data_IF_909115962028
#
_entry.id   IF_909115962028
#
_cell.length_a   1.000
_cell.length_b   1.000
_cell.length_c   1.000
_cell.angle_alpha   90.00
_cell.angle_beta   90.00
_cell.angle_gamma   90.00
#
_symmetry.space_group_name_H-M   'P 1'
#
loop_
_entity.id
_entity.type
_entity.pdbx_description
1 polymer ?
#
# COMPACT_ATOMS: atom_id res chain seq x y z
N UNK A 1 22.20 -2.44 -20.89
CA UNK A 1 23.67 -2.36 -20.59
C UNK A 1 23.58 -3.21 -19.37
N UNK A 2 24.49 -4.15 -19.53
CA UNK A 2 24.30 -5.54 -18.04
C UNK A 2 25.15 -4.28 -17.04
N UNK A 3 25.01 -4.80 -15.65
CA UNK A 3 25.73 -4.26 -14.62
C UNK A 3 26.70 -5.33 -14.51
N UNK A 4 27.58 -5.46 -14.74
CA UNK A 4 28.79 -6.44 -14.20
C UNK A 4 28.97 -6.12 -12.21
N UNK A 5 29.20 -6.96 -11.29
CA UNK A 5 29.44 -6.96 -9.58
C UNK A 5 30.98 -6.62 -9.68
N UNK A 6 31.34 -5.76 -10.66
CA UNK A 6 33.18 -5.69 -10.48
C UNK A 6 33.20 -4.71 -9.54
N UNK A 7 34.19 -4.67 -8.87
CA UNK A 7 34.89 -4.03 -7.96
C UNK A 7 34.95 -2.21 -8.33
N UNK A 8 34.60 -2.01 -9.66
CA UNK A 8 34.23 -0.58 -9.82
C UNK A 8 32.93 -0.01 -9.79
N UNK A 9 31.46 -0.96 -9.66
CA UNK A 9 30.28 -1.43 -9.78
C UNK A 9 29.96 -0.39 -8.72
N UNK A 10 28.96 0.71 -9.15
CA UNK A 10 28.65 1.71 -8.07
C UNK A 10 27.97 0.72 -6.69
N UNK A 11 27.97 1.08 -5.43
CA UNK A 11 27.49 0.63 -4.18
C UNK A 11 25.81 1.61 -4.22
N UNK A 12 24.80 0.62 -5.35
CA UNK A 12 23.96 0.95 -4.98
C UNK A 12 22.43 -0.29 -4.54
N UNK A 13 21.43 -0.45 -4.85
CA UNK A 13 20.66 -1.50 -4.36
C UNK A 13 20.87 -2.86 -5.85
N UNK A 14 21.02 -2.31 -7.03
CA UNK A 14 20.91 -2.95 -7.86
C UNK A 14 22.16 -3.97 -8.04
N UNK A 15 23.27 -2.98 -7.59
CA UNK A 15 24.64 -3.97 -7.52
C UNK A 15 24.57 -4.81 -5.91
N UNK A 16 24.34 -4.76 -5.09
CA UNK A 16 23.58 -5.31 -3.37
C UNK A 16 23.01 -6.53 -4.03
N UNK A 17 22.27 -6.64 -5.18
CA UNK A 17 21.17 -7.55 -5.26
C UNK A 17 21.95 -8.74 -6.37
N UNK A 18 22.95 -8.25 -7.37
CA UNK A 18 24.29 -8.92 -8.08
C UNK A 18 24.67 -9.87 -6.57
N UNK A 19 24.78 -9.66 -5.56
CA UNK A 19 25.74 -10.06 -4.84
C UNK A 19 24.97 -10.86 -3.75
N UNK A 20 23.23 -10.92 -3.94
CA UNK A 20 22.96 -11.64 -2.82
C UNK A 20 23.04 -13.06 -3.44
N UNK A 21 22.98 -13.48 -1.68
CA UNK A 21 22.96 -15.28 -2.44
C UNK A 21 21.67 -15.81 -1.41
N UNK A 22 20.94 -16.83 -2.34
CA UNK A 22 20.04 -17.75 -1.43
C UNK A 22 20.48 -19.04 -1.79
N UNK A 23 20.07 -19.88 -1.03
CA UNK A 23 20.81 -21.56 -1.03
C UNK A 23 22.04 -21.54 -1.09
N UNK A 24 22.78 -20.92 -0.80
CA UNK A 24 24.26 -20.80 -0.82
C UNK A 24 24.73 -20.45 -2.41
N UNK A 25 23.92 -19.87 -3.59
CA UNK A 25 23.86 -19.65 -5.00
C UNK A 25 23.57 -18.11 -4.80
N UNK A 26 24.27 -17.75 -5.75
CA UNK A 26 24.00 -15.76 -6.31
C UNK A 26 22.78 -15.84 -6.98
N UNK A 27 21.86 -14.94 -6.58
CA UNK A 27 20.76 -14.98 -7.61
C UNK A 27 21.09 -14.58 -8.90
N UNK A 28 20.54 -15.32 -10.07
CA UNK A 28 20.34 -14.92 -11.06
C UNK A 28 19.66 -14.07 -11.95
N UNK A 29 19.78 -14.18 -13.24
CA UNK A 29 19.26 -12.74 -13.75
C UNK A 29 17.14 -12.67 -13.65
N UNK A 30 17.11 -13.27 -13.73
CA UNK A 30 15.59 -13.65 -13.57
C UNK A 30 15.29 -12.89 -12.47
N UNK A 31 16.09 -13.77 -11.50
CA UNK A 31 14.89 -13.59 -9.88
C UNK A 31 15.84 -11.86 -9.59
N UNK A 32 16.75 -11.44 -9.95
CA UNK A 32 17.39 -10.03 -10.02
C UNK A 32 16.11 -9.43 -10.64
N UNK A 33 15.90 -9.73 -12.07
CA UNK A 33 14.38 -8.87 -12.84
C UNK A 33 13.51 -8.89 -12.34
N UNK A 34 12.86 -9.76 -11.50
CA UNK A 34 11.80 -9.89 -11.01
C UNK A 34 11.89 -9.38 -9.51
N UNK A 35 12.43 -9.42 -8.71
CA UNK A 35 12.60 -8.51 -7.67
C UNK A 35 12.69 -6.54 -8.05
N UNK A 36 13.51 -6.25 -8.93
CA UNK A 36 13.54 -5.19 -9.09
C UNK A 36 11.89 -4.81 -9.98
N UNK A 37 11.52 -5.90 -11.06
CA UNK A 37 10.35 -5.42 -11.62
C UNK A 37 9.08 -5.24 -10.07
N UNK A 38 8.84 -6.40 -9.41
CA UNK A 38 7.87 -6.18 -8.28
C UNK A 38 7.83 -5.17 -7.15
N UNK A 39 9.83 -4.39 -7.09
CA UNK A 39 9.64 -2.99 -6.45
C UNK A 39 9.28 -1.53 -6.82
N UNK A 40 9.39 -1.79 -8.75
CA UNK A 40 8.71 -0.67 -9.48
C UNK A 40 7.43 -0.68 -9.65
N UNK A 41 6.44 -2.02 -9.72
CA UNK A 41 5.18 -2.00 -9.72
C UNK A 41 4.02 -1.98 -8.04
N UNK A 42 5.52 -2.35 -7.40
CA UNK A 42 4.81 -1.77 -6.02
C UNK A 42 5.02 -0.34 -5.53
N UNK A 43 5.94 0.12 -6.04
CA UNK A 43 6.00 1.74 -5.49
C UNK A 43 5.12 2.42 -6.95
N UNK A 44 5.44 2.76 -7.75
CA UNK A 44 4.19 3.52 -8.76
C UNK A 44 2.60 3.26 -8.80
N UNK A 45 2.47 1.98 -8.77
CA UNK A 45 0.80 1.68 -8.64
C UNK A 45 0.24 2.05 -7.07
N UNK A 46 0.62 1.41 -5.98
CA UNK A 46 0.18 1.15 -4.74
C UNK A 46 0.50 2.85 -3.49
N UNK A 47 1.87 3.75 -4.02
CA UNK A 47 1.72 4.56 -3.50
C UNK A 47 1.06 5.87 -4.00
N UNK A 48 1.13 5.94 -5.42
CA UNK A 48 -0.13 6.86 -6.44
C UNK A 48 -1.60 6.55 -5.91
N UNK A 49 -1.84 5.44 -5.95
CA UNK A 49 -3.22 5.09 -5.31
C UNK A 49 -3.51 5.83 -3.59
N UNK A 50 -2.48 5.39 -3.04
CA UNK A 50 -2.51 5.60 -1.40
C UNK A 50 -2.91 7.49 -1.23
N UNK A 51 -2.03 8.05 -2.16
CA UNK A 51 -1.85 9.66 -2.02
C UNK A 51 -3.08 10.12 -2.04
N UNK A 52 -3.77 9.35 -3.94
CA UNK A 52 -4.83 10.05 -4.34
C UNK A 52 -5.93 9.64 -3.29
N UNK A 53 -6.39 8.53 -2.09
CA UNK A 53 -6.80 8.37 -1.22
C UNK A 53 -6.90 9.19 -0.52
N UNK A 54 -5.77 8.79 0.23
CA UNK A 54 -5.13 10.41 1.47
C UNK A 54 -6.09 11.56 1.38
N UNK A 55 -5.07 12.03 -0.21
CA UNK A 55 -6.09 13.09 -0.49
C UNK A 55 -7.23 13.73 -0.87
N UNK A 56 -8.50 13.18 -1.48
CA UNK A 56 -9.68 12.63 -1.19
C UNK A 56 -10.25 12.70 -0.18
N UNK A 57 -9.61 11.38 1.21
CA UNK A 57 -10.26 11.52 2.23
C UNK A 57 -10.32 12.65 2.41
N UNK A 58 -8.94 13.42 2.75
CA UNK A 58 -8.73 14.77 3.33
C UNK A 58 -9.72 15.89 3.05
N UNK A 59 -9.83 15.61 1.76
CA UNK A 59 -10.46 17.01 0.68
C UNK A 59 -12.42 16.62 1.44
N UNK A 60 -12.26 15.93 1.88
CA UNK A 60 -13.68 16.09 2.33
C UNK A 60 -13.94 16.10 3.48
N UNK A 61 -12.89 16.07 4.44
CA UNK A 61 -13.19 16.04 6.13
C UNK A 61 -11.94 17.53 6.49
N UNK A 62 -12.81 18.73 6.31
CA UNK A 62 -11.69 19.91 6.75
C UNK A 62 -11.19 19.67 8.37
N UNK A 63 -12.60 19.21 8.83
CA UNK A 63 -11.70 19.52 10.29
C UNK A 63 -10.71 18.18 10.74
N UNK A 64 -10.49 17.07 9.96
CA UNK A 64 -9.67 16.15 10.13
C UNK A 64 -8.53 17.18 9.48
N UNK A 65 -8.32 17.81 8.62
CA UNK A 65 -7.05 18.55 8.07
C UNK A 65 -6.60 19.32 9.29
N UNK A 66 -7.63 20.11 10.18
CA UNK A 66 -7.18 21.19 10.95
C UNK A 66 -5.96 20.11 12.51
N UNK A 67 -7.74 19.22 12.42
CA UNK A 67 -6.71 18.34 13.78
C UNK A 67 -5.31 17.85 13.21
N UNK A 68 -5.12 17.30 12.32
CA UNK A 68 -3.76 16.57 11.33
C UNK A 68 -2.53 17.92 11.32
N UNK A 69 -3.21 18.99 10.98
CA UNK A 69 -2.16 20.45 11.11
C UNK A 69 -1.62 20.78 12.83
N UNK A 70 -2.72 20.86 13.72
CA UNK A 70 -2.39 20.72 15.53
C UNK A 70 -2.18 19.83 15.63
N UNK A 71 -1.85 18.55 15.13
CA UNK A 71 -1.63 16.99 15.97
C UNK A 71 -0.97 16.49 15.01
N UNK A 72 0.48 16.38 14.36
CA UNK A 72 0.91 16.05 13.72
C UNK A 72 1.66 14.37 13.83
N UNK A 73 1.62 13.74 15.04
CA UNK A 73 1.57 13.12 15.53
C UNK A 73 0.56 12.10 15.20
N UNK A 74 -0.92 12.23 14.81
CA UNK A 74 -1.78 11.68 14.49
C UNK A 74 -1.63 10.97 13.25
N UNK A 75 -0.41 11.37 12.53
CA UNK A 75 -0.80 11.47 10.70
C UNK A 75 -0.25 10.33 10.32
N UNK A 76 0.95 9.42 11.29
CA UNK A 76 1.06 7.70 10.65
C UNK A 76 -0.62 6.75 11.22
N UNK A 77 -0.66 7.05 12.15
CA UNK A 77 -2.24 5.92 12.43
C UNK A 77 -3.32 6.52 11.26
N UNK A 78 -3.65 7.79 11.33
CA UNK A 78 -4.53 8.20 10.35
C UNK A 78 -4.89 7.93 8.80
N UNK A 79 -3.44 7.72 8.47
CA UNK A 79 -2.73 7.23 6.99
C UNK A 79 -2.59 5.82 7.08
N UNK A 80 -2.35 4.62 7.44
CA UNK A 80 -2.66 3.27 8.31
C UNK A 80 -4.21 3.32 8.30
N UNK A 81 -4.96 4.04 8.84
CA UNK A 81 -6.31 3.70 9.27
C UNK A 81 -7.33 4.01 8.04
N UNK A 82 -7.13 5.36 7.13
CA UNK A 82 -7.62 5.77 5.95
C UNK A 82 -7.63 4.57 5.17
N UNK A 83 -6.28 4.18 4.90
CA UNK A 83 -5.89 3.10 3.88
C UNK A 83 -6.40 1.54 4.09
N UNK A 84 -6.48 1.28 5.38
CA UNK A 84 -7.41 0.39 5.80
C UNK A 84 -8.53 -0.20 4.99
N UNK A 85 -9.66 1.74 5.40
CA UNK A 85 -10.79 1.88 4.49
C UNK A 85 -10.94 1.27 3.35
N UNK A 86 -9.82 2.11 2.83
CA UNK A 86 -9.85 2.19 1.22
C UNK A 86 -9.12 1.33 0.18
N UNK A 87 -8.76 0.28 1.00
CA UNK A 87 -7.38 -0.82 0.58
C UNK A 87 -6.84 -0.24 -1.03
N UNK A 88 -5.66 0.36 -1.15
CA UNK A 88 -4.74 1.07 -2.01
C UNK A 88 -4.66 -0.55 -2.82
N UNK A 89 -4.50 -1.80 -2.76
CA UNK A 89 -4.72 -3.30 -3.32
C UNK A 89 -5.95 -3.35 -2.91
N UNK A 90 -6.47 -4.25 -4.02
CA UNK A 90 -7.50 -4.45 -3.35
C UNK A 90 -7.83 -6.53 -3.04
N UNK A 91 -7.08 -6.72 -3.69
CA UNK A 91 -6.50 -8.31 -3.73
C UNK A 91 -5.32 -8.94 -4.47
N UNK A 92 -4.67 -10.13 -4.03
CA UNK A 92 -4.05 -10.67 -4.40
C UNK A 92 -4.41 -12.46 -5.02
N UNK A 93 -3.45 -12.87 -5.66
CA UNK A 93 -4.14 -14.31 -6.20
C UNK A 93 -2.79 -15.14 -5.71
N UNK A 94 -3.27 -16.73 -5.11
CA UNK A 94 -1.84 -17.57 -4.94
C UNK A 94 -2.97 -18.93 -5.75
N UNK A 95 -1.70 -19.91 -5.93
CA UNK A 95 -2.07 -20.84 -6.20
C UNK A 95 -1.54 -21.87 -5.17
N UNK A 96 -2.35 -23.04 -4.84
CA UNK A 96 -2.61 -24.06 -3.61
C UNK A 96 -1.35 -24.56 -4.27
N UNK A 97 -0.07 -24.81 -3.18
CA UNK A 97 0.85 -26.32 -3.64
C UNK A 97 0.65 -27.28 -3.30
N UNK A 98 -0.71 -27.37 -2.22
CA UNK A 98 -0.94 -29.35 -1.46
C UNK A 98 -2.30 -28.53 -1.43
N UNK A 99 -3.01 -29.45 -1.36
CA UNK A 99 -4.75 -29.25 -0.83
C UNK A 99 -4.53 -28.96 0.52
N UNK A 100 -5.39 -28.12 0.70
CA UNK A 100 -5.79 -27.30 2.03
C UNK A 100 -7.36 -27.09 1.90
N UNK A 101 -7.70 -27.15 3.55
CA UNK A 101 -9.13 -26.53 4.02
C UNK A 101 -9.30 -25.23 4.39
N UNK A 102 -9.87 -24.61 3.66
CA UNK A 102 -10.37 -23.04 4.34
C UNK A 102 -11.89 -23.01 4.90
N UNK A 103 -12.15 -22.82 6.32
CA UNK A 103 -13.63 -23.34 6.53
C UNK A 103 -13.95 -24.73 6.43
N UNK A 104 -14.96 -24.55 6.12
CA UNK A 104 -15.81 -25.69 5.54
C UNK A 104 -15.18 -26.36 4.16
N UNK A 105 -14.50 -25.57 3.03
CA UNK A 105 -14.04 -25.68 1.73
C UNK A 105 -12.89 -26.27 1.33
N UNK A 106 -13.00 -27.83 0.80
CA UNK A 106 -11.92 -28.20 0.37
C UNK A 106 -11.19 -27.49 -0.86
N UNK A 107 -9.82 -27.27 -1.04
CA UNK A 107 -9.27 -26.85 -2.18
C UNK A 107 -8.29 -27.60 -2.40
N UNK A 108 -8.19 -27.92 -3.81
CA UNK A 108 -7.37 -28.78 -4.03
C UNK A 108 -6.17 -28.13 -4.43
N UNK A 109 -4.72 -28.76 -4.54
CA UNK A 109 -3.98 -28.79 -4.66
C UNK A 109 -3.58 -28.01 -6.78
N UNK A 110 -2.79 -26.70 -7.00
CA UNK A 110 -3.01 -26.32 -7.94
C UNK A 110 -4.07 -25.12 -8.28
N UNK A 111 -5.15 -25.41 -7.55
CA UNK A 111 -6.30 -24.05 -7.81
C UNK A 111 -5.62 -22.65 -7.15
N UNK A 112 -6.37 -21.84 -7.91
CA UNK A 112 -5.95 -20.18 -7.46
C UNK A 112 -7.06 -20.04 -6.82
N UNK A 113 -6.58 -18.80 -5.56
CA UNK A 113 -7.47 -18.33 -5.12
C UNK A 113 -7.09 -16.85 -4.90
N UNK A 114 -8.29 -15.80 -4.66
CA UNK A 114 -7.92 -14.69 -4.64
C UNK A 114 -8.42 -14.60 -2.89
N UNK A 115 -7.16 -13.68 -2.64
CA UNK A 115 -7.40 -12.98 -1.29
C UNK A 115 -7.26 -11.89 -1.76
N UNK A 116 -9.18 -11.16 -0.80
CA UNK A 116 -9.52 -9.45 -1.09
C UNK A 116 -9.00 -8.85 0.20
N UNK A 117 -8.25 -8.39 0.37
CA UNK A 117 -7.58 -7.64 1.44
C UNK A 117 -7.94 -6.62 1.29
N UNK A 118 -9.40 -6.04 0.90
CA UNK A 118 -10.24 -4.94 1.18
C UNK A 118 -11.25 -5.16 2.32
N UNK A 119 -11.49 -6.68 1.42
CA UNK A 119 -12.59 -7.30 2.78
C UNK A 119 -11.97 -7.50 4.14
N UNK A 120 -10.86 -8.06 3.65
CA UNK A 120 -10.14 -8.58 5.41
C UNK A 120 -9.99 -7.83 6.51
N UNK A 121 -9.79 -6.15 5.82
CA UNK A 121 -9.45 -5.23 6.61
C UNK A 121 -11.14 -4.66 6.81
N UNK A 122 -11.93 -4.91 6.44
CA UNK A 122 -13.65 -4.54 6.72
C UNK A 122 -14.19 -5.35 7.55
N UNK A 123 -13.81 -6.93 8.48
CA UNK A 123 -13.90 -7.78 8.94
C UNK A 123 -14.91 -7.23 10.10
N UNK A 124 -15.94 -7.06 10.25
CA UNK A 124 -16.92 -7.06 11.71
C UNK A 124 -16.74 -7.49 12.67
N UNK A 125 -16.30 -9.06 12.30
CA UNK A 125 -16.00 -9.66 14.19
C UNK A 125 -14.32 -8.98 14.16
N UNK A 126 -13.86 -8.59 13.82
CA UNK A 126 -12.47 -7.85 14.46
C UNK A 126 -12.29 -6.30 14.10
N UNK A 127 -13.21 -5.82 13.39
CA UNK A 127 -13.42 -4.49 14.00
C UNK A 127 -14.70 -3.50 14.19
N UNK A 128 -15.39 -4.70 14.48
CA UNK A 128 -16.63 -3.99 14.86
C UNK A 128 -17.93 -3.06 13.89
N UNK A 129 -16.94 -1.73 13.52
CA UNK A 129 -17.64 -0.91 12.83
C UNK A 129 -16.12 -0.29 11.79
N UNK A 130 -16.27 -1.62 11.43
CA UNK A 130 -15.32 -1.54 10.01
C UNK A 130 -14.52 -0.30 9.00
N UNK A 131 -15.88 0.57 9.31
CA UNK A 131 -16.31 1.57 7.96
C UNK A 131 -16.35 2.78 8.56
N UNK A 132 -16.16 2.91 10.11
CA UNK A 132 -16.05 3.88 10.91
C UNK A 132 -14.44 4.29 10.87
N UNK A 133 -13.89 5.83 10.76
CA UNK A 133 -12.51 6.44 10.91
C UNK A 133 -12.39 6.17 12.41
N UNK A 134 -11.30 5.72 12.93
CA UNK A 134 -10.93 5.72 14.17
C UNK A 134 -9.38 5.54 14.27
N UNK A 135 -8.93 6.12 15.16
CA UNK A 135 -7.70 6.72 15.67
C UNK A 135 -6.89 5.65 16.71
N UNK A 136 -7.92 4.99 17.45
CA UNK A 136 -7.62 4.15 18.47
C UNK A 136 -7.77 2.88 17.96
N UNK A 137 -7.40 2.48 16.93
CA UNK A 137 -7.70 0.73 16.62
C UNK A 137 -6.50 -0.06 17.07
N UNK A 138 -6.53 -0.96 16.86
CA UNK A 138 -5.09 -1.87 17.42
C UNK A 138 -4.67 -1.95 15.82
N UNK A 139 -3.09 -1.61 15.28
CA UNK A 139 -2.33 -1.47 14.47
C UNK A 139 -2.13 -3.16 14.01
N UNK A 140 -2.19 -3.98 15.07
CA UNK A 140 -2.03 -5.25 14.69
C UNK A 140 -3.09 -6.12 13.88
N UNK A 141 -4.11 -5.75 14.12
CA UNK A 141 -5.40 -6.25 13.23
C UNK A 141 -5.06 -5.63 11.44
N UNK A 142 -4.38 -4.60 11.26
CA UNK A 142 -4.81 -3.85 9.89
C UNK A 142 -3.84 -4.65 9.01
N UNK A 143 -4.13 -5.10 7.91
CA UNK A 143 -3.49 -6.31 6.71
C UNK A 143 -3.02 -5.03 5.45
N UNK A 144 -3.34 -4.00 5.76
CA UNK A 144 -2.81 -3.24 4.65
C UNK A 144 -1.57 -3.29 3.99
N UNK A 145 -0.46 -4.26 4.73
CA UNK A 145 0.44 -4.54 4.02
C UNK A 145 0.79 -5.96 4.18
N UNK A 146 -0.27 -6.80 3.93
CA UNK A 146 -0.52 -7.99 4.09
C UNK A 146 -0.01 -8.58 5.59
N UNK A 147 0.35 -10.31 5.57
CA UNK A 147 0.45 -10.78 6.84
C UNK A 147 1.56 -11.77 6.07
N UNK A 148 2.29 -12.67 7.60
CA UNK A 148 3.04 -13.80 7.17
C UNK A 148 4.09 -13.40 6.59
N UNK A 149 4.94 -14.52 5.71
CA UNK A 149 5.88 -14.13 4.78
C UNK A 149 6.06 -13.36 3.75
N UNK A 150 4.62 -13.30 3.28
CA UNK A 150 4.43 -12.32 2.48
C UNK A 150 3.94 -10.84 2.59
N UNK A 151 4.26 -10.15 3.99
CA UNK A 151 4.16 -8.85 4.35
C UNK A 151 4.80 -7.83 3.60
N UNK A 152 4.59 -7.01 3.29
CA UNK A 152 5.02 -6.31 2.15
C UNK A 152 6.33 -6.11 2.60
N UNK A 153 7.95 -6.39 1.95
CA UNK A 153 9.07 -5.95 2.19
C UNK A 153 9.23 -4.34 2.15
N UNK A 154 8.39 -3.46 1.23
CA UNK A 154 8.30 -2.02 1.32
C UNK A 154 7.44 -1.07 2.40
N UNK A 155 7.21 -1.81 3.39
CA UNK A 155 6.04 -1.02 4.29
C UNK A 155 6.40 -0.03 4.76
N UNK A 156 8.18 0.02 5.68
CA UNK A 156 8.53 0.83 6.28
C UNK A 156 9.39 2.30 5.48
N UNK A 157 8.74 1.64 4.60
CA UNK A 157 9.70 3.12 3.01
C UNK A 157 8.25 3.59 2.66
N UNK A 158 7.34 3.16 2.65
CA UNK A 158 5.99 3.48 1.73
C UNK A 158 5.54 4.24 3.16
N UNK A 159 4.96 3.95 4.11
CA UNK A 159 5.00 4.59 5.48
C UNK A 159 5.67 6.04 5.68
N UNK A 160 7.39 6.07 5.47
CA UNK A 160 8.11 7.30 5.35
C UNK A 160 7.62 8.24 4.29
N UNK A 161 7.38 7.78 3.41
CA UNK A 161 6.81 8.23 1.83
C UNK A 161 5.73 8.87 2.19
N UNK A 162 4.61 8.26 2.63
CA UNK A 162 3.21 8.85 2.46
C UNK A 162 3.08 9.34 3.62
N UNK A 163 3.83 9.02 4.88
CA UNK A 163 4.12 10.21 5.80
C UNK A 163 4.25 11.70 5.53
N UNK A 164 5.55 11.88 4.67
CA UNK A 164 6.59 12.88 4.29
C UNK A 164 5.74 13.30 3.12
N UNK A 165 4.84 12.92 2.59
CA UNK A 165 4.08 13.52 1.47
C UNK A 165 2.76 14.10 2.07
N UNK A 166 2.37 13.92 3.29
CA UNK A 166 0.70 14.31 3.65
C UNK A 166 1.28 15.28 4.65
N UNK A 167 2.58 15.44 5.14
CA UNK A 167 2.99 16.17 6.44
C UNK A 167 3.65 17.68 5.58
N UNK A 168 4.29 17.57 4.60
CA UNK A 168 4.61 18.70 3.59
C UNK A 168 3.05 18.96 2.61
N UNK A 169 2.47 18.54 2.43
CA UNK A 169 0.77 18.64 2.02
C UNK A 169 0.44 19.52 3.26
N UNK A 170 -0.28 19.23 4.39
CA UNK A 170 -0.86 19.79 5.39
C UNK A 170 0.20 21.13 5.91
N UNK A 171 1.57 21.08 5.70
CA UNK A 171 2.40 22.16 6.11
C UNK A 171 2.06 23.13 5.27
N UNK A 172 2.26 23.06 3.96
CA UNK A 172 2.06 24.36 2.57
C UNK A 172 0.84 24.29 2.28
N UNK A 173 -0.08 23.94 2.75
CA UNK A 173 -1.45 24.42 2.44
C UNK A 173 -2.46 24.71 3.59
N UNK A 174 -3.42 25.73 3.18
CA UNK A 174 -4.27 25.80 4.57
C UNK A 174 -5.85 25.04 4.12
N UNK A 175 -6.02 24.67 2.89
CA UNK A 175 -7.19 24.44 3.02
C UNK A 175 -6.69 22.86 1.61
N UNK A 176 -7.30 21.60 1.34
CA UNK A 176 -7.66 20.87 0.51
C UNK A 176 -8.88 20.56 0.39
N UNK A 177 -9.52 21.01 -0.99
CA UNK A 177 -10.83 20.69 -1.26
C UNK A 177 -10.80 20.05 -2.76
N UNK A 178 -12.20 19.58 -3.19
CA UNK A 178 -12.81 18.73 -4.32
C UNK A 178 -12.84 19.99 -5.27
N UNK A 179 -12.28 20.18 -6.35
CA UNK A 179 -13.18 21.16 -7.71
C UNK A 179 -14.81 20.84 -7.63
N UNK A 180 -15.41 21.93 -7.45
CA UNK A 180 -16.99 21.90 -7.84
C UNK A 180 -17.04 21.27 -8.95
N UNK A 181 -17.93 20.81 -9.75
CA UNK A 181 -18.11 20.39 -10.98
C UNK A 181 -17.24 19.59 -12.00
N UNK A 182 -16.06 18.59 -10.97
CA UNK A 182 -15.53 17.97 -11.55
C UNK A 182 -15.68 16.79 -10.38
N UNK A 183 -16.34 16.15 -10.67
CA UNK A 183 -16.14 14.90 -9.84
C UNK A 183 -14.92 13.72 -9.39
N UNK A 184 -14.82 12.99 -8.88
CA UNK A 184 -13.42 12.38 -8.80
C UNK A 184 -14.13 10.96 -9.43
N UNK A 185 -13.24 10.27 -10.29
CA UNK A 185 -13.07 9.23 -11.19
C UNK A 185 -12.68 7.75 -10.39
N UNK A 186 -13.12 7.29 -10.26
CA UNK A 186 -12.46 5.76 -9.40
C UNK A 186 -11.93 4.88 -10.47
N UNK A 187 -10.67 4.55 -9.88
CA UNK A 187 -10.13 3.56 -10.81
C UNK A 187 -10.86 2.06 -11.16
N UNK A 188 -10.73 1.37 -12.14
CA UNK A 188 -11.02 0.60 -12.43
C UNK A 188 -10.34 -0.78 -12.27
N UNK A 189 -11.17 -1.85 -11.44
CA UNK A 189 -10.28 -3.03 -10.75
C UNK A 189 -9.23 -3.76 -11.89
N UNK A 190 -8.56 -4.50 -11.87
CA UNK A 190 -7.90 -4.36 -10.73
C UNK A 190 -7.55 -3.33 -9.97
N UNK A 191 -7.08 -2.11 -10.19
CA UNK A 191 -6.75 -0.79 -10.04
C UNK A 191 -7.55 -0.49 -8.77
N UNK A 192 -6.79 0.55 -7.55
CA UNK A 192 -7.85 1.27 -6.72
C UNK A 192 -7.32 2.65 -6.60
N UNK A 193 -7.94 3.42 -6.04
CA UNK A 193 -8.35 4.92 -5.82
C UNK A 193 -8.71 5.15 -6.88
N UNK A 194 -7.97 6.01 -7.55
CA UNK A 194 -8.47 7.17 -8.78
C UNK A 194 -8.12 7.29 -9.36
N UNK A 195 -8.71 7.19 -10.98
CA UNK A 195 -8.08 7.06 -12.28
C UNK A 195 -8.14 8.73 -12.71
N UNK A 196 -8.84 9.70 -12.03
CA UNK A 196 -8.62 11.14 -12.06
C UNK A 196 -9.27 11.31 -11.11
N UNK A 197 -8.92 12.47 -9.74
CA UNK A 197 -8.57 13.24 -8.92
C UNK A 197 -8.41 15.02 -8.83
N UNK A 198 -9.45 15.77 -9.22
CA UNK A 198 -9.13 17.05 -9.10
C UNK A 198 -9.52 17.63 -7.91
N UNK A 199 -8.55 18.34 -7.32
CA UNK A 199 -8.04 19.24 -6.10
C UNK A 199 -7.71 20.75 -6.27
N UNK A 200 -8.48 21.32 -5.43
CA UNK A 200 -7.87 22.58 -5.29
C UNK A 200 -7.07 22.88 -3.62
N UNK A 201 -6.02 23.55 -3.83
CA UNK A 201 -5.09 23.77 -2.84
C UNK A 201 -4.55 25.36 -2.22
N UNK A 202 -4.52 25.56 -1.63
CA UNK A 202 -4.67 27.32 -1.04
C UNK A 202 -3.56 26.61 0.01
#
# INVERSE_FOLDING_TARGET
MRREAGSEAPDDNTTRLLREQVGGRLLNEEEVVSIVRNWTVGELGTISASVGILAHYLAERPELQQQLREQPSLLPAAIDEILRIHAPLIANRRITTKAVEVGSRQIAAGERVTLIWASANRDETLFGDPDEFRLDRDPSQNLLYGAGIHVCPGAPLARLELRVVMEELLAHTHEIALVPGKPPIKAIYPASGFSSLSLRVH
#
